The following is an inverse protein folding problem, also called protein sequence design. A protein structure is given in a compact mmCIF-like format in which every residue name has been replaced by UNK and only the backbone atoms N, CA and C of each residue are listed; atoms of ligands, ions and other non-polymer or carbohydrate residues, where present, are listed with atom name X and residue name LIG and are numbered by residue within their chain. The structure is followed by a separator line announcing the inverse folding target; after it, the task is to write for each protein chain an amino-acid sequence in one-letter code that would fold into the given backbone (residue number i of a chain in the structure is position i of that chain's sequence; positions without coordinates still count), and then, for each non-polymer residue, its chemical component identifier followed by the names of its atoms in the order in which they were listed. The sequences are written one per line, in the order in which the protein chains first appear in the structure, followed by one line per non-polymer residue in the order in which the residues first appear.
data_IF_078897046786
#
_entry.id   IF_078897046786
#
_cell.length_a   1.000
_cell.length_b   1.000
_cell.length_c   1.000
_cell.angle_alpha   90.00
_cell.angle_beta   90.00
_cell.angle_gamma   90.00
#
_symmetry.space_group_name_H-M   'P 1'
#
loop_
_entity.id
_entity.type
_entity.pdbx_description
1 polymer ?
#
# COMPACT_ATOMS: atom_id res chain seq x y z
N UNK A 1 -13.88 -8.28 -7.17
CA UNK A 1 -13.58 -8.07 -8.56
C UNK A 1 -12.13 -8.58 -9.06
N UNK A 2 -12.18 -9.29 -10.02
CA UNK A 2 -11.13 -10.08 -10.23
C UNK A 2 -10.31 -11.20 -8.97
N UNK A 3 -10.42 -11.03 -7.53
CA UNK A 3 -9.80 -11.60 -6.99
C UNK A 3 -8.21 -11.69 -7.51
N UNK A 4 -7.43 -13.03 -7.24
CA UNK A 4 -6.24 -12.87 -7.13
C UNK A 4 -5.65 -13.04 -8.63
N UNK A 5 -6.38 -12.62 -9.97
CA UNK A 5 -5.62 -12.33 -10.70
C UNK A 5 -5.62 -10.69 -10.88
N UNK A 6 -6.34 -9.85 -10.00
CA UNK A 6 -6.46 -8.51 -10.08
C UNK A 6 -5.52 -8.35 -9.68
N UNK A 7 -5.09 -8.53 -8.35
CA UNK A 7 -3.87 -8.23 -7.43
C UNK A 7 -2.69 -8.41 -8.10
N UNK A 8 -2.93 -9.66 -8.55
CA UNK A 8 -1.29 -10.33 -9.71
C UNK A 8 -0.93 -8.98 -10.34
N UNK A 9 -2.37 -8.72 -11.59
CA UNK A 9 -2.03 -7.37 -12.65
C UNK A 9 -1.80 -6.26 -12.12
N UNK A 10 -1.94 -5.96 -10.90
CA UNK A 10 -2.00 -4.71 -9.93
C UNK A 10 -0.62 -4.61 -9.82
N UNK A 11 0.03 -5.42 -8.69
CA UNK A 11 1.58 -6.35 -9.15
C UNK A 11 2.73 -5.94 -10.06
N UNK A 12 2.16 -6.56 -11.01
CA UNK A 12 3.02 -5.93 -12.25
C UNK A 12 3.43 -4.76 -12.57
N UNK A 13 2.02 -4.19 -12.87
CA UNK A 13 2.11 -2.54 -12.72
C UNK A 13 2.89 -1.76 -12.11
N UNK A 14 2.71 -2.21 -10.47
CA UNK A 14 3.75 -1.50 -9.85
C UNK A 14 5.02 -1.99 -10.29
N UNK A 15 5.27 -2.89 -9.90
CA UNK A 15 6.43 -3.65 -10.58
C UNK A 15 7.71 -2.50 -11.87
N UNK A 16 6.71 -2.48 -12.85
CA UNK A 16 6.87 -1.78 -14.05
C UNK A 16 6.65 0.04 -13.67
N UNK A 17 6.11 0.21 -12.81
CA UNK A 17 6.54 1.51 -12.29
C UNK A 17 7.86 1.18 -11.93
N UNK A 18 8.20 1.00 -10.87
CA UNK A 18 9.32 0.83 -10.31
C UNK A 18 10.78 1.12 -10.94
N UNK A 19 10.38 0.13 -11.84
CA UNK A 19 11.73 -0.34 -13.39
C UNK A 19 11.78 1.20 -13.95
N UNK A 20 10.38 1.71 -14.48
CA UNK A 20 10.13 3.03 -15.10
C UNK A 20 10.81 4.35 -14.31
N UNK A 21 10.80 4.37 -12.84
CA UNK A 21 11.43 5.00 -12.07
C UNK A 21 13.18 4.92 -12.27
N UNK A 22 13.70 3.97 -11.78
CA UNK A 22 14.98 3.54 -11.91
C UNK A 22 15.75 3.86 -13.26
N UNK A 23 15.25 3.95 -14.48
CA UNK A 23 15.12 4.20 -15.60
C UNK A 23 15.36 5.76 -15.93
N UNK A 24 14.25 6.68 -15.44
CA UNK A 24 14.57 7.99 -15.31
C UNK A 24 15.68 8.36 -14.18
N UNK A 25 15.87 7.83 -13.41
CA UNK A 25 16.91 8.49 -13.06
C UNK A 25 18.30 8.35 -13.50
N UNK A 26 18.42 7.25 -14.41
CA UNK A 26 19.40 6.80 -15.06
C UNK A 26 19.63 7.70 -16.44
N UNK A 27 18.40 7.84 -16.97
CA UNK A 27 18.72 8.98 -18.11
C UNK A 27 18.81 10.53 -17.74
N UNK A 28 18.17 11.05 -16.12
CA UNK A 28 18.00 12.20 -16.12
C UNK A 28 19.65 12.84 -16.18
N UNK A 29 20.32 11.42 -14.81
CA UNK A 29 21.91 11.93 -14.59
C UNK A 29 22.57 12.03 -15.90
N UNK A 30 22.00 11.49 -17.07
CA UNK A 30 22.93 11.72 -18.57
C UNK A 30 22.87 12.80 -18.79
N UNK A 31 21.08 13.51 -19.06
CA UNK A 31 21.05 14.60 -19.53
C UNK A 31 21.77 16.04 -18.69
N UNK A 32 21.08 16.16 -17.61
CA UNK A 32 21.47 16.81 -16.25
C UNK A 32 22.76 17.32 -15.87
N UNK A 33 24.07 16.25 -16.12
CA UNK A 33 25.18 16.55 -16.17
C UNK A 33 26.42 17.94 -15.84
N UNK A 34 25.51 18.11 -17.07
CA UNK A 34 25.98 19.71 -17.28
C UNK A 34 25.59 21.11 -17.00
N UNK A 35 24.13 21.00 -16.26
CA UNK A 35 23.17 21.89 -15.90
C UNK A 35 23.38 21.84 -14.47
N UNK A 36 23.30 22.60 -13.50
CA UNK A 36 22.60 22.86 -12.12
C UNK A 36 21.62 22.64 -12.00
N UNK A 37 21.21 21.73 -10.82
CA UNK A 37 20.27 21.23 -10.56
C UNK A 37 18.83 22.64 -10.22
N UNK A 38 17.59 22.58 -10.63
CA UNK A 38 16.66 23.74 -11.25
C UNK A 38 17.02 24.27 -11.93
N UNK A 39 18.09 24.51 -12.77
CA UNK A 39 18.20 25.49 -14.15
C UNK A 39 16.99 24.76 -15.06
N UNK A 40 15.79 25.93 -15.47
CA UNK A 40 15.03 25.99 -16.73
C UNK A 40 15.26 27.47 -17.37
N UNK A 41 15.83 27.08 -18.54
CA UNK A 41 16.32 27.42 -19.78
C UNK A 41 15.23 28.36 -20.01
N UNK A 42 14.91 29.64 -19.46
CA UNK A 42 14.25 30.97 -20.24
C UNK A 42 14.48 31.26 -21.47
N UNK A 43 15.54 31.74 -22.04
CA UNK A 43 15.92 32.11 -23.30
C UNK A 43 15.85 31.22 -24.28
N UNK A 44 15.37 29.93 -24.55
CA UNK A 44 14.75 28.99 -25.72
C UNK A 44 13.67 28.43 -25.72
N UNK A 45 14.04 27.69 -27.17
CA UNK A 45 12.51 27.19 -27.33
C UNK A 45 11.71 26.31 -26.60
N UNK A 46 10.19 26.80 -26.76
CA UNK A 46 8.96 26.36 -25.58
C UNK A 46 8.96 24.99 -25.64
N UNK A 47 9.99 24.06 -26.74
CA UNK A 47 10.28 22.79 -26.64
C UNK A 47 11.53 22.53 -25.74
N UNK A 48 12.41 23.00 -25.52
CA UNK A 48 13.17 23.23 -24.29
C UNK A 48 13.38 22.90 -22.71
N UNK A 49 12.05 24.45 -23.18
CA UNK A 49 11.88 24.37 -21.72
C UNK A 49 10.75 23.32 -20.89
N UNK A 50 10.17 23.29 -21.84
CA UNK A 50 8.74 21.80 -21.51
C UNK A 50 10.07 21.04 -20.72
N UNK A 51 10.95 20.97 -21.24
CA UNK A 51 12.06 19.18 -21.05
C UNK A 51 12.51 19.49 -20.17
N UNK A 52 13.08 20.98 -19.65
CA UNK A 52 13.69 21.28 -19.01
C UNK A 52 12.73 21.23 -17.19
N UNK A 53 11.50 21.51 -17.49
CA UNK A 53 10.14 21.48 -16.79
C UNK A 53 10.08 19.81 -16.34
N UNK A 54 10.05 19.64 -17.29
CA UNK A 54 9.47 17.94 -17.35
C UNK A 54 10.35 17.24 -16.27
N UNK A 55 12.13 17.15 -16.60
CA UNK A 55 12.92 17.06 -16.26
C UNK A 55 12.80 17.36 -14.51
N UNK A 56 13.05 18.45 -14.02
CA UNK A 56 12.54 18.83 -12.46
C UNK A 56 11.50 18.33 -11.76
N UNK A 57 10.28 18.53 -12.60
CA UNK A 57 9.14 18.24 -12.07
C UNK A 57 9.52 16.55 -11.44
N UNK A 58 9.92 15.65 -12.77
CA UNK A 58 10.12 14.21 -12.39
C UNK A 58 10.95 14.02 -10.93
N UNK A 59 12.25 14.46 -11.38
CA UNK A 59 12.95 14.73 -10.07
C UNK A 59 12.69 14.90 -8.49
N UNK A 60 12.16 16.00 -8.92
CA UNK A 60 11.28 16.40 -7.34
C UNK A 60 10.10 14.98 -7.00
N UNK A 61 9.32 14.37 -7.83
CA UNK A 61 7.97 13.66 -7.95
C UNK A 61 8.96 12.26 -7.55
N UNK A 62 10.56 12.25 -7.98
CA UNK A 62 10.98 10.79 -7.86
C UNK A 62 11.01 10.15 -6.66
N UNK A 63 11.08 10.41 -5.24
CA UNK A 63 11.19 10.08 -3.93
C UNK A 63 9.39 9.95 -3.85
N UNK A 64 8.82 10.54 -3.70
CA UNK A 64 7.33 10.42 -4.14
C UNK A 64 6.79 9.33 -4.86
N UNK A 65 7.03 9.10 -5.51
CA UNK A 65 6.32 8.22 -6.64
C UNK A 65 6.83 6.93 -6.25
N UNK A 66 8.46 6.88 -5.69
CA UNK A 66 9.21 5.81 -5.20
C UNK A 66 8.28 5.11 -4.23
N UNK A 67 8.17 6.30 -3.27
CA UNK A 67 7.25 5.58 -1.64
C UNK A 67 6.16 5.22 -2.17
N UNK A 68 4.92 6.24 -3.34
CA UNK A 68 3.39 5.62 -3.53
C UNK A 68 3.73 4.46 -4.11
N UNK A 69 4.82 4.25 -5.24
CA UNK A 69 4.90 2.87 -5.94
C UNK A 69 5.32 1.60 -5.24
N UNK A 70 6.28 1.86 -3.83
CA UNK A 70 6.52 0.93 -3.37
C UNK A 70 5.62 0.37 -2.44
N UNK A 71 4.63 1.38 -1.59
CA UNK A 71 3.59 1.36 -0.73
C UNK A 71 2.52 0.51 -1.52
N UNK A 72 2.33 1.00 -3.23
CA UNK A 72 1.24 0.48 -3.64
C UNK A 72 1.41 -1.40 -4.07
N UNK A 73 2.96 -1.38 -4.52
CA UNK A 73 3.05 -2.66 -4.96
C UNK A 73 3.30 -3.69 -3.38
N UNK A 74 3.16 -3.12 -2.02
CA UNK A 74 3.02 -4.02 -1.14
C UNK A 74 1.48 -4.15 -1.30
N UNK A 75 0.80 -2.99 -0.77
CA UNK A 75 -0.89 -3.26 -0.72
C UNK A 75 -1.59 -4.25 -1.50
N UNK A 76 -0.85 -4.99 -2.96
CA UNK A 76 -1.30 -5.66 -3.93
C UNK A 76 -1.09 -7.12 -3.40
N UNK A 77 0.00 -7.14 -2.04
CA UNK A 77 0.13 -8.65 -1.49
C UNK A 77 -1.07 -8.77 -0.65
N UNK A 78 -2.14 -8.11 -0.32
CA UNK A 78 -3.27 -8.33 0.72
C UNK A 78 -3.85 -9.30 0.76
N UNK A 79 -4.21 -10.00 -0.14
CA UNK A 79 -4.87 -11.66 -0.16
C UNK A 79 -4.01 -12.42 0.06
N UNK A 80 -2.41 -12.50 0.02
CA UNK A 80 -1.43 -13.47 -0.16
C UNK A 80 -1.13 -13.12 1.61
N UNK A 81 -0.85 -12.43 2.42
CA UNK A 81 -1.18 -11.94 3.80
C UNK A 81 -2.33 -12.39 4.28
N UNK A 82 -3.23 -11.83 4.17
CA UNK A 82 -4.15 -12.32 4.76
C UNK A 82 -5.16 -13.96 4.62
N UNK A 83 -4.67 -14.69 3.45
CA UNK A 83 -4.75 -15.99 3.52
C UNK A 83 -3.74 -16.77 4.32
N UNK A 84 -2.47 -16.20 4.27
CA UNK A 84 -1.14 -17.08 5.56
C UNK A 84 -1.95 -16.76 7.06
N UNK A 85 -2.46 -15.65 6.86
CA UNK A 85 -2.99 -15.40 8.37
C UNK A 85 -4.19 -15.91 8.85
N UNK A 86 -5.17 -16.53 7.49
CA UNK A 86 -6.05 -17.66 7.88
C UNK A 86 -5.59 -18.83 8.44
N UNK A 87 -4.71 -19.32 7.59
CA UNK A 87 -4.29 -20.61 7.80
C UNK A 87 -3.44 -20.77 9.29
N UNK A 88 -2.97 -19.90 9.61
CA UNK A 88 -1.93 -19.31 10.98
C UNK A 88 -3.37 -20.04 12.06
N UNK A 89 -3.91 -19.01 11.82
CA UNK A 89 -5.36 -19.17 12.36
C UNK A 89 -6.29 -20.45 13.17
N UNK A 90 -6.50 -20.62 11.53
CA UNK A 90 -6.93 -22.46 11.47
C UNK A 90 -5.77 -23.08 12.37
N UNK A 91 -4.73 -22.85 12.33
CA UNK A 91 -4.07 -23.94 12.77
C UNK A 91 -3.67 -24.20 14.11
N UNK A 92 -4.25 -22.84 14.87
CA UNK A 92 -4.55 -22.72 16.17
C UNK A 92 -5.55 -23.29 16.52
N UNK A 93 -6.45 -23.14 16.20
CA UNK A 93 -7.73 -23.59 16.24
C UNK A 93 -7.95 -25.16 16.59
N UNK A 94 -6.96 -25.55 15.25
CA UNK A 94 -6.58 -27.46 15.50
C UNK A 94 -5.91 -27.73 16.46
N UNK A 95 -5.41 -26.88 17.06
CA UNK A 95 -4.41 -27.17 18.16
C UNK A 95 -4.79 -26.98 19.56
N UNK A 96 -5.95 -26.65 19.48
CA UNK A 96 -6.99 -25.83 20.59
C UNK A 96 -7.49 -27.26 21.26
N UNK A 97 -7.70 -27.36 22.60
CA UNK A 97 -8.18 -28.07 23.35
C UNK A 97 -9.91 -28.51 22.65
N UNK A 98 -10.52 -29.14 23.05
CA UNK A 98 -12.04 -29.74 22.41
C UNK A 98 -12.82 -28.32 22.93
N UNK A 99 -13.64 -28.30 22.16
CA UNK A 99 -15.06 -26.69 22.80
C UNK A 99 -15.32 -27.54 23.82
N UNK A 100 -15.69 -26.38 25.26
CA UNK A 100 -16.35 -26.12 26.00
C UNK A 100 -18.01 -26.10 25.83
N UNK A 101 -18.61 -25.97 27.23
CA UNK A 101 -20.07 -25.77 26.60
C UNK A 101 -20.28 -24.74 25.89
N UNK A 102 -21.38 -24.32 24.90
CA UNK A 102 -22.02 -23.17 24.70
C UNK A 102 -21.88 -22.33 24.73
N UNK A 103 -21.52 -20.62 24.44
CA UNK A 103 -22.10 -19.72 24.73
C UNK A 103 -23.01 -19.54 24.20
N UNK A 104 -24.35 -18.37 25.23
CA UNK A 104 -25.83 -18.18 24.54
C UNK A 104 -25.38 -16.86 23.59
N UNK A 105 -24.39 -15.59 24.12
CA UNK A 105 -23.97 -14.89 23.30
C UNK A 105 -22.13 -14.56 22.71
N UNK A 106 -22.16 -15.34 21.80
CA UNK A 106 -20.64 -15.82 21.30
C UNK A 106 -19.55 -14.58 20.99
N UNK A 107 -20.34 -13.95 20.38
CA UNK A 107 -19.75 -12.69 19.51
C UNK A 107 -19.34 -11.56 20.55
N UNK A 108 -20.69 -11.43 21.87
CA UNK A 108 -19.84 -10.28 22.58
C UNK A 108 -19.04 -11.07 23.90
N UNK A 109 -19.47 -12.41 24.04
CA UNK A 109 -17.70 -12.79 24.34
C UNK A 109 -16.33 -12.77 24.34
N UNK A 110 -16.37 -12.47 22.64
CA UNK A 110 -15.17 -12.70 22.32
C UNK A 110 -14.58 -11.04 22.12
N UNK A 111 -15.58 -10.08 21.99
CA UNK A 111 -15.48 -8.76 22.44
C UNK A 111 -14.75 -8.57 23.84
N UNK A 112 -15.81 -9.09 24.42
CA UNK A 112 -14.87 -9.21 26.12
C UNK A 112 -13.93 -9.76 26.08
N UNK A 113 -13.54 -11.15 25.43
CA UNK A 113 -12.32 -11.60 25.75
C UNK A 113 -11.15 -10.65 25.29
N UNK A 114 -11.01 -10.05 23.45
CA UNK A 114 -10.06 -9.37 23.34
C UNK A 114 -10.23 -8.02 23.75
N UNK A 115 -11.13 -7.31 24.41
CA UNK A 115 -10.58 -6.43 25.41
C UNK A 115 -10.08 -6.73 26.97
N UNK A 116 -9.92 -8.02 27.81
CA UNK A 116 -9.39 -8.09 28.35
C UNK A 116 -7.89 -8.43 28.11
N UNK A 117 -7.45 -9.15 27.09
CA UNK A 117 -6.51 -9.29 26.51
C UNK A 117 -5.58 -8.13 26.08
N UNK A 118 -6.15 -7.31 25.47
CA UNK A 118 -5.39 -6.00 25.20
C UNK A 118 -5.88 -5.00 25.51
N UNK A 119 -6.28 -4.28 27.22
CA UNK A 119 -6.44 -3.52 27.83
C UNK A 119 -6.23 -2.17 27.27
N UNK A 120 -5.30 -1.97 26.83
CA UNK A 120 -4.38 -0.74 26.28
C UNK A 120 -5.12 -0.65 24.42
N UNK A 121 -5.76 -1.19 24.31
CA UNK A 121 -6.15 -0.89 22.66
C UNK A 121 -7.95 -0.98 22.45
N UNK A 122 -8.02 -0.63 21.68
CA UNK A 122 -9.22 -0.05 21.05
C UNK A 122 -9.64 -1.19 20.12
N UNK A 123 -11.33 -1.71 20.40
CA UNK A 123 -11.56 -2.49 19.16
C UNK A 123 -11.59 -1.58 17.45
N UNK A 124 -11.26 -2.26 16.72
CA UNK A 124 -11.42 -1.88 15.15
C UNK A 124 -12.60 -2.18 14.94
N UNK A 125 -12.37 -3.60 14.31
CA UNK A 125 -13.54 -4.19 13.63
C UNK A 125 -13.18 -5.62 14.17
N UNK A 126 -14.65 -6.61 13.86
CA UNK A 126 -14.94 -7.55 13.80
C UNK A 126 -14.97 -8.64 12.62
N UNK A 127 -13.89 -10.21 12.27
CA UNK A 127 -14.21 -10.52 11.44
C UNK A 127 -14.95 -11.86 11.83
N UNK A 128 -16.00 -11.85 11.57
CA UNK A 128 -16.92 -12.90 11.58
C UNK A 128 -16.27 -14.30 11.26
N UNK A 129 -17.04 -15.69 11.70
CA UNK A 129 -16.01 -17.08 11.34
C UNK A 129 -16.49 -17.07 9.92
N UNK A 130 -15.48 -17.57 9.83
CA UNK A 130 -15.48 -18.09 7.87
C UNK A 130 -14.97 -16.81 6.61
N UNK A 131 -14.81 -15.64 7.34
CA UNK A 131 -14.61 -14.16 6.83
C UNK A 131 -13.35 -14.29 6.38
N UNK A 132 -13.05 -12.85 4.93
CA UNK A 132 -11.35 -12.88 4.44
C UNK A 132 -10.35 -12.91 5.86
N UNK A 133 -10.81 -12.74 7.01
CA UNK A 133 -9.87 -12.43 7.72
C UNK A 133 -10.22 -13.20 9.50
N UNK A 134 -11.12 -14.59 9.34
CA UNK A 134 -10.94 -15.34 10.14
C UNK A 134 -11.17 -16.85 9.56
N UNK A 135 -11.19 -17.66 10.55
CA UNK A 135 -11.11 -19.67 10.82
C UNK A 135 -12.56 -19.48 10.69
N UNK A 136 -13.25 -20.15 10.19
CA UNK A 136 -14.88 -21.20 10.18
C UNK A 136 -15.24 -21.17 11.34
N UNK A 137 -14.76 -20.86 12.78
CA UNK A 137 -14.92 -21.44 13.90
C UNK A 137 -14.51 -20.25 15.28
N UNK A 138 -13.84 -19.66 14.62
CA UNK A 138 -13.17 -18.58 15.32
C UNK A 138 -13.66 -17.12 15.23
N UNK A 139 -13.77 -16.09 15.60
CA UNK A 139 -13.74 -14.57 15.29
C UNK A 139 -12.45 -13.93 15.68
N UNK A 140 -12.50 -13.40 14.89
CA UNK A 140 -10.90 -12.47 14.96
C UNK A 140 -11.17 -10.85 15.39
N UNK A 141 -11.11 -10.33 16.75
CA UNK A 141 -11.58 -8.98 16.57
C UNK A 141 -9.90 -8.20 16.35
N UNK A 142 -10.11 -7.65 15.78
CA UNK A 142 -8.87 -6.55 15.76
C UNK A 142 -9.02 -5.17 16.22
N UNK A 143 -7.77 -5.14 17.51
CA UNK A 143 -7.32 -4.02 17.90
C UNK A 143 -6.53 -3.47 17.70
N UNK A 144 -6.82 -1.62 17.83
CA UNK A 144 -5.83 -1.22 17.33
C UNK A 144 -5.01 0.15 17.76
N UNK A 145 -3.86 0.87 18.30
CA UNK A 145 -3.41 1.14 19.73
C UNK A 145 -4.15 2.92 19.43
N UNK A 146 -3.93 3.50 20.86
CA UNK A 146 -4.83 4.56 20.92
C UNK A 146 -4.01 5.54 20.39
N UNK A 147 -2.54 5.37 19.73
CA UNK A 147 -1.92 6.72 19.63
C UNK A 147 -1.97 6.94 17.92
N UNK A 148 -1.68 8.20 17.54
CA UNK A 148 -1.51 8.61 15.97
C UNK A 148 -0.39 7.15 15.37
N UNK A 149 0.80 6.85 15.66
CA UNK A 149 1.28 5.81 15.26
C UNK A 149 0.87 4.66 15.07
N UNK A 150 -0.06 3.77 16.53
CA UNK A 150 -0.36 2.72 16.76
C UNK A 150 -1.48 2.41 16.16
N UNK A 151 -2.41 3.66 15.77
CA UNK A 151 -3.68 3.24 15.29
C UNK A 151 -3.83 2.64 13.70
N UNK A 152 -3.09 2.96 13.37
CA UNK A 152 -3.09 2.15 12.05
C UNK A 152 -2.37 0.61 12.07
N UNK A 153 -1.95 0.28 13.03
CA UNK A 153 -1.65 -1.19 13.67
C UNK A 153 -2.34 -2.00 14.03
N UNK A 154 -3.02 -2.70 13.47
CA UNK A 154 -3.88 -3.92 13.79
C UNK A 154 -3.42 -5.00 14.60
N UNK A 155 -3.93 -5.73 15.99
CA UNK A 155 -3.65 -6.57 16.67
C UNK A 155 -4.53 -7.65 16.20
N UNK A 156 -4.55 -8.67 15.79
CA UNK A 156 -6.17 -9.96 15.79
C UNK A 156 -5.65 -10.62 17.25
N UNK A 157 -6.79 -10.39 17.86
CA UNK A 157 -6.93 -11.18 19.28
C UNK A 157 -8.22 -12.25 18.23
N UNK A 158 -7.96 -13.46 18.11
CA UNK A 158 -8.24 -14.93 17.98
C UNK A 158 -9.12 -15.67 18.97
N UNK A 159 -10.68 -15.43 18.50
CA UNK A 159 -11.59 -16.07 20.27
C UNK A 159 -12.09 -17.11 18.97
N UNK A 160 -12.50 -18.83 20.01
CA UNK A 160 -13.30 -19.76 19.28
C UNK A 160 -14.17 -18.83 19.87
N UNK A 161 -15.52 -19.45 18.88
CA UNK A 161 -17.05 -19.11 19.03
C UNK A 161 -17.98 -19.54 19.85
N UNK A 162 -17.46 -21.24 19.54
CA UNK A 162 -18.01 -22.64 20.53
C UNK A 162 -18.48 -21.65 21.99
N UNK A 163 -17.25 -21.77 22.72
CA UNK A 163 -17.11 -21.62 23.98
C UNK A 163 -16.17 -20.06 24.80
N UNK A 164 -16.02 -19.28 23.39
CA UNK A 164 -15.40 -18.43 24.27
C UNK A 164 -14.14 -18.21 24.31
N UNK A 165 -13.06 -19.39 23.91
CA UNK A 165 -11.84 -19.59 24.52
C UNK A 165 -10.80 -18.85 23.79
N UNK A 166 -9.74 -17.83 24.25
CA UNK A 166 -8.78 -17.10 23.84
C UNK A 166 -8.30 -18.29 22.71
N UNK A 167 -8.09 -18.46 21.54
CA UNK A 167 -6.67 -19.18 20.71
C UNK A 167 -5.67 -18.30 20.25
N UNK A 168 -5.70 -17.34 20.16
CA UNK A 168 -4.44 -16.30 19.87
C UNK A 168 -4.38 -15.04 20.12
N UNK A 169 -3.56 -14.31 20.48
CA UNK A 169 -3.35 -12.89 20.64
C UNK A 169 -2.06 -12.19 20.40
N UNK A 170 -1.47 -12.90 19.76
CA UNK A 170 -0.07 -13.06 19.92
C UNK A 170 0.17 -11.82 18.29
N UNK A 171 1.22 -11.14 18.92
CA UNK A 171 1.51 -10.18 18.07
C UNK A 171 1.33 -10.52 16.21
N UNK A 172 1.23 -9.59 15.36
CA UNK A 172 0.66 -10.30 14.10
C UNK A 172 2.22 -10.21 13.74
N UNK A 173 2.78 -11.27 12.56
CA UNK A 173 4.25 -11.14 12.05
C UNK A 173 4.62 -9.66 11.11
N UNK A 174 5.95 -9.27 11.53
CA UNK A 174 6.13 -8.24 10.93
C UNK A 174 5.32 -7.56 10.05
N UNK A 175 5.26 -8.29 8.28
CA UNK A 175 4.75 -8.24 7.17
C UNK A 175 3.29 -7.95 6.88
N UNK A 176 2.47 -8.40 8.12
CA UNK A 176 1.35 -7.53 8.07
C UNK A 176 1.64 -5.83 8.49
N UNK A 177 2.24 -5.59 9.54
CA UNK A 177 2.35 -4.39 10.08
C UNK A 177 2.87 -3.66 8.76
N UNK A 178 3.98 -4.09 8.11
CA UNK A 178 4.39 -3.78 6.66
C UNK A 178 3.11 -3.28 5.75
N UNK A 179 2.39 -4.29 5.45
CA UNK A 179 0.95 -3.81 4.53
C UNK A 179 0.14 -2.93 5.10
N UNK A 180 -0.02 -2.69 6.47
CA UNK A 180 -1.03 -1.79 7.30
C UNK A 180 -0.13 -0.08 7.34
N UNK A 181 1.07 -0.38 7.36
CA UNK A 181 1.84 0.38 7.39
C UNK A 181 2.66 1.28 5.87
N UNK A 182 1.92 0.68 5.15
CA UNK A 182 2.38 0.95 3.24
C UNK A 182 0.47 1.59 3.30
N UNK A 183 -0.46 1.20 3.65
CA UNK A 183 -2.08 1.89 3.05
C UNK A 183 -1.38 3.23 3.60
N UNK A 184 -1.55 3.83 4.83
CA UNK A 184 -1.59 5.20 4.96
C UNK A 184 -0.52 5.85 4.20
N UNK A 185 0.19 5.48 3.86
CA UNK A 185 1.64 6.19 3.57
C UNK A 185 1.32 6.10 1.46
N UNK A 186 0.50 5.31 1.13
CA UNK A 186 -0.14 5.29 -0.41
C UNK A 186 -1.08 5.88 -0.57
N UNK A 187 -2.20 6.17 0.40
CA UNK A 187 -3.29 6.87 0.36
C UNK A 187 -3.05 8.41 0.96
N UNK A 188 -1.83 8.81 1.69
CA UNK A 188 -1.94 9.96 1.99
C UNK A 188 -2.43 10.48 2.92
N UNK A 189 -3.29 9.25 4.03
CA UNK A 189 -3.61 9.40 5.29
C UNK A 189 -3.66 9.43 6.74
N UNK A 190 -1.82 10.00 6.63
CA UNK A 190 -1.44 10.01 7.92
C UNK A 190 -1.65 11.27 8.88
N UNK A 191 -1.88 12.58 8.58
CA UNK A 191 -1.64 13.93 8.65
C UNK A 191 -2.84 14.44 8.76
N UNK A 192 -4.57 13.89 8.54
CA UNK A 192 -5.50 14.50 8.03
C UNK A 192 -5.17 15.76 6.45
N UNK A 193 -6.13 16.98 6.22
CA UNK A 193 -6.38 17.44 5.43
C UNK A 193 -5.39 18.58 4.78
N UNK A 194 -4.37 18.55 5.68
CA UNK A 194 -2.75 19.15 5.12
C UNK A 194 -2.55 18.24 4.17
N UNK A 195 -2.01 17.06 4.32
CA UNK A 195 -1.11 15.88 4.03
C UNK A 195 -1.79 15.51 2.31
N UNK A 196 -3.15 15.29 2.81
CA UNK A 196 -4.04 15.37 1.41
C UNK A 196 -3.42 16.03 0.29
N UNK A 197 -3.85 17.73 0.78
CA UNK A 197 -3.72 18.81 -0.42
C UNK A 197 -2.23 18.58 -1.07
N UNK A 198 -1.51 18.32 -0.20
CA UNK A 198 0.03 17.79 -0.97
C UNK A 198 -0.10 16.37 -1.87
N UNK A 199 -0.62 15.47 -1.31
CA UNK A 199 -0.88 14.67 -2.15
C UNK A 199 -1.68 14.70 -3.57
N UNK A 200 -2.81 15.56 -3.70
CA UNK A 200 -3.47 16.17 -4.68
C UNK A 200 -2.43 16.62 -5.62
N UNK A 201 -2.06 17.66 -5.11
CA UNK A 201 -0.85 18.64 -5.91
C UNK A 201 0.29 17.71 -6.46
N UNK A 202 0.86 16.68 -5.59
CA UNK A 202 2.05 15.80 -6.44
C UNK A 202 1.64 14.94 -7.31
N UNK A 203 0.14 14.70 -7.13
CA UNK A 203 -0.80 13.52 -8.19
C UNK A 203 -1.05 14.47 -9.86
N UNK A 204 -1.22 15.91 -9.70
CA UNK A 204 -1.45 16.83 -10.50
C UNK A 204 -0.05 16.92 -11.10
N UNK A 205 1.02 17.11 -10.41
CA UNK A 205 2.33 17.00 -10.99
C UNK A 205 2.76 16.19 -11.66
N UNK A 206 2.24 14.67 -11.08
CA UNK A 206 2.33 13.28 -11.85
C UNK A 206 2.03 13.27 -13.61
N UNK A 207 0.66 13.82 -13.41
CA UNK A 207 0.37 13.85 -14.70
C UNK A 207 0.58 14.61 -15.40
N UNK A 208 0.93 16.21 -14.59
CA UNK A 208 1.58 16.53 -16.03
C UNK A 208 3.05 16.31 -16.31
N UNK A 209 3.75 15.56 -15.44
CA UNK A 209 5.22 14.90 -15.96
C UNK A 209 4.69 13.80 -17.04
N UNK A 210 3.78 12.94 -17.06
CA UNK A 210 3.05 11.95 -17.51
C UNK A 210 2.76 12.40 -19.17
N UNK A 211 1.63 13.23 -19.10
CA UNK A 211 1.37 14.26 -20.33
C UNK A 211 2.65 14.70 -21.22
N UNK A 212 3.48 15.65 -20.82
CA UNK A 212 4.51 15.89 -21.19
C UNK A 212 5.75 14.96 -21.78
N UNK A 213 5.78 14.21 -20.66
CA UNK A 213 6.85 12.77 -21.32
C UNK A 213 6.01 12.40 -22.70
N UNK A 214 4.99 12.21 -22.31
CA UNK A 214 3.96 11.52 -23.70
C UNK A 214 4.26 12.73 -25.47
N UNK A 215 4.14 13.84 -25.17
CA UNK A 215 4.16 14.88 -25.76
C UNK A 215 5.46 14.86 -26.10
N UNK A 216 6.33 15.20 -25.58
CA UNK A 216 7.88 14.49 -26.28
C UNK A 216 8.13 13.85 -26.82
N UNK A 217 7.65 12.49 -26.49
CA UNK A 217 7.75 11.15 -27.08
C UNK A 217 7.59 11.20 -28.45
N UNK A 218 5.79 11.16 -28.36
CA UNK A 218 5.82 11.09 -29.80
C UNK A 218 6.09 11.79 -31.33
N UNK A 219 6.57 13.35 -30.96
CA UNK A 219 7.08 13.54 -32.51
C UNK A 219 8.47 12.75 -33.24
N UNK A 220 9.47 12.47 -31.64
CA UNK A 220 10.44 12.05 -32.50
C UNK A 220 10.25 10.88 -32.43
N UNK A 221 9.22 9.94 -32.98
CA UNK A 221 8.68 8.64 -33.97
C UNK A 221 8.40 8.91 -34.98
N UNK A 222 7.66 9.84 -34.96
CA UNK A 222 7.71 10.45 -36.06
C UNK A 222 8.82 11.35 -37.29
N UNK A 223 9.93 11.41 -36.49
CA UNK A 223 10.77 11.93 -37.34
C UNK A 223 11.63 10.65 -37.42
N UNK A 224 11.47 9.70 -36.45
CA UNK A 224 12.77 8.60 -36.84
C UNK A 224 12.41 7.47 -37.75
N UNK A 225 10.80 7.60 -38.16
CA UNK A 225 10.28 6.99 -39.17
C UNK A 225 9.95 7.45 -40.55
N UNK A 226 10.39 8.73 -40.83
CA UNK A 226 10.29 9.04 -41.41
C UNK A 226 11.96 9.63 -42.24
N UNK A 227 12.94 9.20 -41.67
CA UNK A 227 14.17 9.32 -42.07
C UNK A 227 14.30 7.97 -42.97
N UNK A 228 14.57 8.17 -44.00
CA UNK A 228 15.32 6.88 -44.83
C UNK A 228 16.07 6.17 -44.46
N UNK A 229 16.27 5.06 -44.34
CA UNK A 229 17.54 4.18 -43.78
C UNK A 229 18.41 4.56 -45.21
N UNK A 230 19.69 5.06 -45.06
CA UNK A 230 20.71 5.09 -46.56
C UNK A 230 21.71 4.15 -45.82
#
# INVERSE_FOLDING_TARGET
MLGMPGSLILAVMGALLLVSLVSGVALYGGFMRKTPFGTVRKGRSRLLRMLDLHNLLGMVLLVWLTVVGLSGAINTLDSFVFASWREHAASRQLAAPPPGPPLARPLQAAVDMARRTLPEHDVSFLALPGSLFSSDGACTVFMQGRTPLTRHLLQPVVVRIADGALLDADPPPWYMWLLEGSRPLHFGNYAGLPLKLIWALMDLAAIAVLVTGLYLYLPRRRAAFAAPRS
#
